data_IF_966950364324
#
_entry.id   IF_966950364324
#
_cell.length_a   1.000
_cell.length_b   1.000
_cell.length_c   1.000
_cell.angle_alpha   90.00
_cell.angle_beta   90.00
_cell.angle_gamma   90.00
#
_symmetry.space_group_name_H-M   'P 1'
#
loop_
_entity.id
_entity.type
_entity.pdbx_description
1 polymer ?
#
# COMPACT_ATOMS: atom_id res chain seq x y z
N UNK A 1 -4.70 -13.29 -1.55
CA UNK A 1 -5.02 -12.78 0.10
C UNK A 1 -3.70 -12.05 0.21
N UNK A 2 -3.92 -11.29 1.07
CA UNK A 2 -2.30 -10.07 0.89
C UNK A 2 -1.43 -10.94 2.25
N UNK A 3 -0.19 -10.85 2.15
CA UNK A 3 0.95 -10.86 3.45
C UNK A 3 1.71 -9.73 3.53
N UNK A 4 2.28 -9.46 4.89
CA UNK A 4 3.16 -8.27 4.90
C UNK A 4 4.19 -8.80 5.56
N UNK A 5 5.05 -8.39 5.60
CA UNK A 5 6.85 -8.98 6.15
C UNK A 5 7.82 -7.59 5.86
N UNK A 6 8.29 -7.24 6.90
CA UNK A 6 9.28 -6.61 6.99
C UNK A 6 10.59 -7.20 6.77
N UNK A 7 11.60 -6.98 6.17
CA UNK A 7 12.62 -7.24 5.40
C UNK A 7 14.06 -7.46 6.63
N UNK A 8 14.31 -8.79 6.62
CA UNK A 8 15.44 -8.70 7.70
C UNK A 8 15.46 -8.21 8.79
N UNK A 9 14.00 -8.15 9.56
CA UNK A 9 14.09 -7.24 10.75
C UNK A 9 13.37 -8.64 11.98
N UNK A 10 13.90 -8.37 12.85
CA UNK A 10 14.41 -8.97 14.03
C UNK A 10 13.33 -8.87 15.27
N UNK A 11 11.89 -9.57 15.11
CA UNK A 11 11.11 -8.65 16.12
C UNK A 11 11.60 -9.31 18.35
N UNK A 12 12.03 -8.10 18.53
CA UNK A 12 12.74 -8.81 20.03
C UNK A 12 11.11 -8.95 21.25
N UNK A 13 9.83 -8.73 20.87
CA UNK A 13 8.73 -8.82 21.50
C UNK A 13 8.33 -9.62 20.39
N UNK A 14 7.16 -9.80 21.33
CA UNK A 14 5.98 -10.82 20.43
C UNK A 14 5.00 -9.51 19.75
N UNK A 15 4.86 -10.05 18.48
CA UNK A 15 3.68 -9.11 17.91
C UNK A 15 2.35 -8.88 18.45
N UNK A 16 2.39 -7.78 18.76
CA UNK A 16 0.29 -7.37 19.26
C UNK A 16 -0.44 -7.39 17.89
N UNK A 17 -1.69 -7.72 18.07
CA UNK A 17 -2.82 -7.22 17.04
C UNK A 17 -3.97 -6.89 17.77
N UNK A 18 -4.80 -6.08 17.33
CA UNK A 18 -5.61 -5.07 17.80
C UNK A 18 -6.83 -4.31 16.87
N UNK A 19 -8.02 -3.84 17.31
CA UNK A 19 -8.93 -3.19 16.48
C UNK A 19 -8.91 -1.81 17.20
N UNK A 20 -8.46 -0.60 16.42
CA UNK A 20 -8.82 0.67 16.98
C UNK A 20 -9.60 1.34 16.03
N UNK A 21 -10.40 2.10 16.17
CA UNK A 21 -11.88 2.19 15.58
C UNK A 21 -12.45 1.75 14.64
N UNK A 22 -12.13 1.82 13.38
CA UNK A 22 -12.48 1.09 12.40
C UNK A 22 -11.29 0.33 11.65
N UNK A 23 -9.84 0.38 12.43
CA UNK A 23 -8.96 -0.09 11.95
C UNK A 23 -8.46 -0.89 12.39
N UNK A 24 -8.33 -2.39 11.72
CA UNK A 24 -7.13 -3.63 12.18
C UNK A 24 -5.91 -2.68 12.43
N UNK A 25 -4.85 -3.48 13.75
CA UNK A 25 -3.54 -2.95 13.72
C UNK A 25 -2.49 -4.16 14.07
N UNK A 26 -1.42 -3.97 13.89
CA UNK A 26 -0.54 -4.96 13.43
C UNK A 26 0.59 -4.34 14.66
N UNK A 27 1.30 -4.22 15.91
CA UNK A 27 2.31 -3.50 16.13
C UNK A 27 3.86 -4.39 16.49
N UNK A 28 4.64 -4.27 15.90
CA UNK A 28 5.68 -4.88 16.52
C UNK A 28 6.63 -3.60 17.14
N UNK A 29 7.05 -4.17 18.43
CA UNK A 29 7.65 -3.72 19.27
C UNK A 29 9.02 -4.02 19.17
N UNK A 30 9.93 -2.88 19.50
CA UNK A 30 11.69 -3.15 19.89
C UNK A 30 12.17 -4.21 18.57
N UNK A 31 11.43 -3.64 17.07
CA UNK A 31 11.68 -4.43 15.87
C UNK A 31 13.20 -3.99 15.43
N UNK A 32 14.31 -5.03 15.78
CA UNK A 32 15.88 -4.92 15.10
C UNK A 32 15.71 -4.48 13.48
N UNK A 33 15.99 -3.49 12.75
CA UNK A 33 15.61 -3.84 11.63
C UNK A 33 17.12 -2.84 10.67
N UNK A 34 18.51 -3.27 11.72
CA UNK A 34 19.26 -3.16 11.06
C UNK A 34 20.26 -3.61 11.47
N UNK A 35 21.55 -4.30 10.23
CA UNK A 35 21.98 -5.45 11.25
C UNK A 35 23.57 -4.58 11.44
N UNK A 36 24.16 -3.63 10.54
CA UNK A 36 25.32 -3.22 11.45
C UNK A 36 25.29 -2.08 12.39
N UNK A 37 23.75 -1.96 13.09
CA UNK A 37 23.50 -1.63 13.87
C UNK A 37 22.75 -2.23 15.01
N UNK A 38 23.37 -3.31 15.82
CA UNK A 38 22.21 -4.01 16.80
C UNK A 38 22.02 -3.64 17.57
N UNK A 39 22.37 -2.55 18.11
CA UNK A 39 21.38 -1.85 18.99
C UNK A 39 20.42 -0.67 18.56
N UNK A 40 19.87 -0.41 17.16
CA UNK A 40 18.97 0.36 16.34
C UNK A 40 17.60 -0.44 16.26
N UNK A 41 17.15 0.00 16.88
CA UNK A 41 15.26 -0.84 16.63
C UNK A 41 14.57 0.27 16.92
N UNK A 42 13.31 0.27 16.24
CA UNK A 42 12.09 0.94 16.19
C UNK A 42 10.92 -0.13 16.46
N UNK A 43 10.02 0.80 17.10
CA UNK A 43 8.28 0.27 17.30
C UNK A 43 7.58 1.32 16.47
N UNK A 44 7.00 -0.15 15.41
CA UNK A 44 6.21 -0.33 14.20
C UNK A 44 4.62 -0.35 13.92
N UNK A 45 3.70 0.55 14.02
CA UNK A 45 2.28 0.07 13.80
C UNK A 45 2.05 0.43 12.25
N UNK A 46 1.18 -0.94 11.74
CA UNK A 46 0.61 -0.93 10.45
C UNK A 46 -1.04 -1.08 10.58
N UNK A 47 -2.03 -0.10 10.68
CA UNK A 47 -2.98 0.37 10.54
C UNK A 47 -3.70 -0.30 9.32
N UNK A 48 -4.86 -1.43 9.11
CA UNK A 48 -5.35 -1.48 7.80
C UNK A 48 -6.66 -1.02 7.91
N UNK A 49 -7.16 0.36 7.35
CA UNK A 49 -8.18 0.84 6.90
C UNK A 49 -9.50 0.05 6.82
N UNK A 50 -10.45 0.46 6.53
CA UNK A 50 -11.85 -0.45 6.02
C UNK A 50 -12.21 -0.11 4.27
N UNK A 51 -11.03 0.55 4.13
CA UNK A 51 -11.03 1.48 2.79
C UNK A 51 -9.84 0.50 2.30
N UNK A 52 -9.14 -0.41 2.44
CA UNK A 52 -7.96 -0.96 2.78
C UNK A 52 -6.96 -0.15 2.18
N UNK A 53 -6.89 1.52 2.82
CA UNK A 53 -5.52 1.67 3.15
C UNK A 53 -4.68 1.44 4.21
N UNK A 54 -3.65 1.21 3.63
CA UNK A 54 -2.41 0.64 5.01
C UNK A 54 -1.36 1.74 5.20
N UNK A 55 -1.28 2.44 6.63
CA UNK A 55 -0.52 2.76 7.09
C UNK A 55 0.70 2.63 7.95
N UNK A 56 1.40 2.83 7.91
CA UNK A 56 2.58 2.38 8.35
C UNK A 56 3.29 3.65 9.60
N UNK A 57 3.58 3.52 10.66
CA UNK A 57 3.95 4.79 11.55
C UNK A 57 4.88 4.13 12.52
N UNK A 58 5.61 5.17 12.62
CA UNK A 58 7.07 4.46 13.83
C UNK A 58 6.64 5.34 14.91
N UNK A 59 6.05 5.23 16.03
CA UNK A 59 6.62 5.79 17.34
C UNK A 59 7.83 6.04 18.08
N UNK A 60 8.33 5.21 18.25
CA UNK A 60 9.81 4.78 19.10
C UNK A 60 10.97 4.57 17.80
N UNK A 61 12.16 5.41 17.89
CA UNK A 61 13.41 4.81 16.96
C UNK A 61 14.14 5.33 17.89
N UNK A 62 15.33 3.80 18.48
CA UNK A 62 16.34 4.35 19.34
C UNK A 62 17.35 3.73 18.52
N UNK A 63 18.85 4.19 18.79
CA UNK A 63 19.91 4.11 18.23
C UNK A 63 19.80 5.11 17.03
N UNK A 64 20.67 5.12 15.71
CA UNK A 64 21.38 5.52 14.55
C UNK A 64 20.08 5.13 13.48
N UNK A 65 19.89 5.63 12.80
CA UNK A 65 19.67 5.04 11.76
C UNK A 65 20.17 5.55 10.19
N UNK A 66 21.22 5.78 10.98
CA UNK A 66 22.42 6.32 9.48
C UNK A 66 22.23 5.03 9.05
N UNK A 67 22.16 4.81 7.64
CA UNK A 67 22.57 3.84 6.75
C UNK A 67 21.70 2.85 6.54
N UNK A 68 20.74 2.38 7.72
CA UNK A 68 19.95 1.43 8.03
C UNK A 68 18.25 2.11 7.42
N UNK A 69 17.80 1.42 6.16
CA UNK A 69 16.88 1.26 5.55
C UNK A 69 15.84 0.07 6.15
N UNK A 70 14.33 0.80 6.23
CA UNK A 70 13.55 -0.38 6.86
C UNK A 70 12.21 -0.90 5.28
N UNK A 71 12.47 -1.83 4.74
CA UNK A 71 11.88 -2.20 4.18
C UNK A 71 10.58 -2.75 4.30
N UNK A 72 9.43 -2.95 3.89
CA UNK A 72 8.57 -3.54 3.61
C UNK A 72 8.14 -3.76 2.34
N UNK A 73 7.55 -5.80 2.24
CA UNK A 73 7.36 -6.20 1.58
C UNK A 73 5.24 -6.78 1.41
N UNK A 74 4.90 -6.44 0.24
CA UNK A 74 3.38 -6.74 0.50
C UNK A 74 3.67 -7.91 -0.44
N UNK A 75 2.91 -8.98 -0.12
CA UNK A 75 3.03 -10.14 -1.20
C UNK A 75 1.71 -10.40 -1.89
N UNK A 76 1.20 -11.27 -2.74
CA UNK A 76 0.12 -11.65 -3.00
C UNK A 76 0.15 -13.11 -3.07
N UNK A 77 -0.73 -13.77 -2.75
CA UNK A 77 -1.05 -15.46 -2.75
C UNK A 77 -2.01 -16.13 -2.11
N UNK A 78 -1.91 -17.23 -2.12
CA UNK A 78 -3.00 -17.94 -1.56
C UNK A 78 -2.81 -18.95 0.14
N UNK A 79 -3.90 -19.07 0.75
CA UNK A 79 -3.71 -19.27 2.39
C UNK A 79 -4.09 -20.94 1.93
N UNK A 80 -3.35 -21.85 2.61
CA UNK A 80 -3.92 -23.02 2.96
C UNK A 80 -3.63 -23.24 4.66
N UNK A 81 -4.79 -23.56 5.21
CA UNK A 81 -4.98 -24.16 6.62
C UNK A 81 -4.63 -25.84 6.38
N UNK A 82 -3.81 -25.81 7.11
CA UNK A 82 -3.44 -27.32 7.35
C UNK A 82 -4.11 -28.14 8.42
N UNK A 83 -3.86 -29.09 8.41
CA UNK A 83 -4.43 -30.63 9.13
C UNK A 83 -4.35 -29.60 10.95
N UNK A 84 -2.86 -29.77 11.30
CA UNK A 84 -2.42 -29.04 12.24
C UNK A 84 -2.80 -27.63 12.73
N UNK A 85 -3.80 -26.68 12.04
CA UNK A 85 -4.23 -25.64 11.35
C UNK A 85 -2.96 -24.24 11.71
N UNK A 86 -1.70 -25.02 11.76
CA UNK A 86 -0.42 -24.10 10.71
C UNK A 86 -1.24 -23.52 9.23
N UNK A 87 -0.85 -21.91 8.98
CA UNK A 87 -1.45 -21.67 7.62
C UNK A 87 0.10 -21.49 6.83
N UNK A 88 -0.27 -21.98 5.66
CA UNK A 88 1.20 -22.12 4.79
C UNK A 88 0.55 -21.09 3.86
N UNK A 89 1.49 -20.11 3.38
CA UNK A 89 1.60 -19.02 2.35
C UNK A 89 1.78 -19.98 1.03
N UNK A 90 1.14 -19.78 -0.24
CA UNK A 90 1.18 -19.92 -1.07
C UNK A 90 1.59 -19.85 -2.15
N UNK A 91 2.39 -19.86 -3.02
CA UNK A 91 2.75 -18.63 -4.68
C UNK A 91 2.93 -17.32 -3.99
N UNK A 92 3.86 -17.42 -2.82
CA UNK A 92 4.01 -15.63 -2.73
C UNK A 92 4.69 -14.67 -4.03
N UNK A 93 4.19 -13.65 -4.22
CA UNK A 93 4.75 -13.29 -5.46
C UNK A 93 4.78 -11.77 -4.54
N UNK A 94 6.09 -10.81 -4.69
CA UNK A 94 5.98 -9.74 -4.06
C UNK A 94 5.14 -8.90 -5.03
N UNK A 95 4.45 -7.81 -4.69
CA UNK A 95 3.18 -7.16 -5.66
C UNK A 95 3.76 -5.76 -5.09
N UNK A 96 4.17 -5.26 -4.09
CA UNK A 96 4.55 -4.04 -3.32
C UNK A 96 5.63 -3.53 -2.59
N UNK A 97 6.60 -3.06 -2.83
CA UNK A 97 8.15 -2.64 -1.93
C UNK A 97 7.99 -1.57 -1.63
N UNK A 98 8.06 -0.95 0.15
CA UNK A 98 7.83 0.38 0.55
C UNK A 98 9.27 0.43 1.37
N UNK A 99 9.56 1.77 1.06
CA UNK A 99 11.57 1.57 1.66
C UNK A 99 10.96 3.15 2.18
N UNK A 100 11.02 2.81 3.57
CA UNK A 100 11.90 3.92 4.52
C UNK A 100 13.33 3.93 4.22
N UNK A 101 13.64 5.26 4.24
CA UNK A 101 15.25 5.86 4.08
C UNK A 101 15.46 5.91 5.42
N UNK A 102 16.74 5.40 5.82
CA UNK A 102 17.05 6.37 6.82
C UNK A 102 16.61 7.80 7.77
N UNK A 103 16.04 8.58 6.21
CA UNK A 103 16.38 9.51 6.93
C UNK A 103 14.38 9.73 7.55
N UNK A 104 13.87 8.97 6.95
CA UNK A 104 12.12 8.80 7.20
C UNK A 104 12.03 7.65 8.27
N UNK A 105 12.87 7.32 8.99
CA UNK A 105 12.90 7.05 10.08
C UNK A 105 12.82 7.52 11.46
N UNK A 106 12.18 8.13 11.75
CA UNK A 106 11.69 9.11 13.12
C UNK A 106 10.38 8.89 13.60
N UNK A 107 10.40 8.98 14.84
CA UNK A 107 9.08 9.16 15.75
C UNK A 107 7.78 10.16 15.27
N UNK A 108 6.67 9.26 15.07
CA UNK A 108 5.49 10.32 14.61
C UNK A 108 5.65 9.84 12.47
N UNK A 109 6.73 9.58 11.84
CA UNK A 109 6.55 9.43 10.71
C UNK A 109 5.60 8.71 10.14
N UNK A 110 4.66 8.55 9.45
CA UNK A 110 3.83 7.74 8.51
C UNK A 110 4.03 7.62 7.20
N UNK A 111 3.99 6.45 6.58
CA UNK A 111 4.10 6.60 5.24
C UNK A 111 2.38 5.26 5.14
N UNK A 112 1.47 6.42 4.43
CA UNK A 112 0.46 5.18 3.72
C UNK A 112 1.07 5.23 2.52
N UNK A 113 0.14 3.58 2.62
CA UNK A 113 0.26 2.55 1.38
C UNK A 113 -1.11 2.85 0.53
N UNK A 114 -1.83 3.51 -0.49
CA UNK A 114 -3.13 3.15 -0.71
C UNK A 114 -3.10 2.43 -2.26
N UNK A 115 -3.46 1.01 -1.41
CA UNK A 115 -3.59 -0.02 -2.91
C UNK A 115 -4.23 0.67 -4.01
N UNK A 116 -3.89 0.76 -5.50
CA UNK A 116 -4.87 0.80 -6.66
C UNK A 116 -6.08 -0.19 -6.59
N UNK A 117 -6.85 0.51 -7.10
CA UNK A 117 -8.50 -0.03 -6.69
C UNK A 117 -8.07 -1.26 -7.95
N UNK A 118 -8.33 -2.71 -7.89
CA UNK A 118 -9.10 -3.74 -8.80
C UNK A 118 -9.22 -3.45 -9.93
N UNK A 119 -9.68 -2.13 -10.25
CA UNK A 119 -10.12 -1.87 -11.50
C UNK A 119 -9.23 -1.02 -11.86
N UNK A 120 -8.39 -0.36 -11.25
CA UNK A 120 -6.91 0.85 -11.85
C UNK A 120 -6.17 -0.11 -12.06
N UNK A 121 -5.91 -1.56 -11.74
CA UNK A 121 -4.75 -2.82 -12.18
C UNK A 121 -5.04 -3.02 -13.37
N UNK A 122 -6.25 -3.20 -14.11
CA UNK A 122 -6.21 -3.09 -15.42
C UNK A 122 -6.14 -2.55 -16.46
N UNK A 123 -5.37 -3.13 -17.28
CA UNK A 123 -4.75 -2.00 -18.37
C UNK A 123 -5.33 -2.31 -19.90
N UNK A 124 -6.26 -3.37 -19.77
CA UNK A 124 -7.14 -3.27 -21.18
C UNK A 124 -8.99 -3.50 -20.57
N UNK A 125 -9.57 -3.17 -22.07
CA UNK A 125 -11.40 -3.19 -21.46
C UNK A 125 -11.45 -4.59 -21.25
N UNK A 126 -11.23 -5.71 -21.64
CA UNK A 126 -11.52 -7.01 -21.64
C UNK A 126 -11.15 -7.31 -19.93
N UNK A 127 -9.67 -7.24 -19.67
CA UNK A 127 -9.71 -7.38 -17.85
C UNK A 127 -9.99 -6.65 -17.44
N UNK A 128 -10.53 -5.15 -17.36
CA UNK A 128 -11.33 -4.79 -16.87
C UNK A 128 -12.84 -5.21 -16.74
N UNK A 129 -13.65 -5.47 -17.58
CA UNK A 129 -14.94 -6.18 -17.86
C UNK A 129 -14.68 -7.73 -16.90
N UNK A 130 -13.64 -8.53 -17.05
CA UNK A 130 -13.75 -9.78 -16.73
C UNK A 130 -13.50 -9.65 -14.88
N UNK A 131 -12.95 -8.20 -14.46
CA UNK A 131 -12.78 -8.08 -12.71
C UNK A 131 -13.87 -7.49 -12.62
N UNK A 132 -14.77 -7.04 -13.28
CA UNK A 132 -15.97 -6.26 -13.06
C UNK A 132 -16.73 -7.62 -12.11
N UNK A 133 -17.26 -7.92 -10.97
CA UNK A 133 -18.34 -8.28 -9.48
C UNK A 133 -19.22 -7.68 -9.85
N UNK A 134 -20.30 -8.39 -9.30
CA UNK A 134 -21.48 -7.22 -8.97
C UNK A 134 -21.42 -6.48 -7.93
N UNK A 135 -21.06 -7.12 -7.29
CA UNK A 135 -21.20 -6.01 -5.60
C UNK A 135 -19.78 -4.71 -5.83
N UNK A 136 -19.00 -5.01 -6.53
CA UNK A 136 -17.73 -4.22 -6.70
C UNK A 136 -17.50 -3.77 -8.65
N UNK A 137 -18.42 -3.49 -8.90
CA UNK A 137 -18.26 -3.31 -10.47
C UNK A 137 -17.15 -2.35 -10.99
N UNK A 138 -16.20 -2.88 -12.52
CA UNK A 138 -15.57 -2.01 -12.74
C UNK A 138 -15.88 -1.62 -14.06
N UNK A 139 -15.51 -0.24 -14.39
CA UNK A 139 -16.21 0.16 -15.94
C UNK A 139 -14.61 0.90 -16.77
N UNK A 140 -14.81 0.21 -17.96
CA UNK A 140 -13.74 0.67 -18.74
C UNK A 140 -13.86 2.13 -19.34
N UNK A 141 -13.11 3.21 -19.63
CA UNK A 141 -13.46 4.42 -19.36
C UNK A 141 -12.41 5.35 -20.02
N UNK A 142 -11.98 5.53 -21.12
CA UNK A 142 -10.74 6.68 -22.23
C UNK A 142 -9.59 5.51 -21.71
N UNK A 143 -9.20 4.41 -21.73
CA UNK A 143 -8.42 2.94 -22.07
C UNK A 143 -7.82 2.99 -20.35
N UNK A 144 -8.88 3.48 -19.69
CA UNK A 144 -8.11 3.51 -18.11
C UNK A 144 -9.41 2.22 -17.53
N UNK A 145 -9.37 1.27 -16.44
CA UNK A 145 -10.59 1.05 -15.57
C UNK A 145 -10.41 1.61 -14.82
N UNK A 146 -11.82 2.11 -14.34
CA UNK A 146 -12.31 2.42 -13.00
C UNK A 146 -13.16 1.51 -12.43
N UNK A 147 -13.42 2.37 -10.69
CA UNK A 147 -14.20 1.70 -9.54
C UNK A 147 -15.86 2.25 -10.22
N UNK A 148 -16.10 3.07 -10.35
CA UNK A 148 -17.62 3.28 -10.81
C UNK A 148 -17.32 4.26 -12.32
N UNK A 149 -18.71 4.44 -13.17
CA UNK A 149 -19.00 5.30 -13.82
C UNK A 149 -19.00 6.82 -13.73
N UNK A 150 -19.01 6.85 -12.32
CA UNK A 150 -19.47 8.08 -11.45
C UNK A 150 -18.16 8.63 -11.74
N UNK A 151 -16.76 7.66 -11.87
CA UNK A 151 -15.48 8.14 -12.25
C UNK A 151 -14.96 8.71 -13.59
N UNK A 152 -15.76 7.93 -14.50
CA UNK A 152 -15.30 8.10 -15.85
C UNK A 152 -15.98 9.65 -16.21
N UNK A 153 -17.23 10.32 -15.65
CA UNK A 153 -17.60 11.43 -15.84
C UNK A 153 -16.55 12.89 -15.18
N UNK A 154 -15.70 12.46 -14.41
CA UNK A 154 -14.35 13.50 -14.01
C UNK A 154 -13.63 13.28 -14.62
N UNK A 155 -12.96 12.27 -15.73
CA UNK A 155 -12.05 12.03 -16.35
C UNK A 155 -12.27 13.03 -17.91
N UNK A 156 -13.49 12.52 -18.12
CA UNK A 156 -13.83 13.35 -19.21
C UNK A 156 -14.07 14.86 -19.40
N UNK A 157 -14.12 15.23 -17.86
CA UNK A 157 -14.58 16.90 -17.40
C UNK A 157 -12.56 17.16 -17.56
N UNK A 158 -11.97 16.89 -17.10
CA UNK A 158 -10.50 16.66 -16.79
C UNK A 158 -10.00 16.98 -18.67
N UNK A 159 -10.15 15.96 -19.05
CA UNK A 159 -9.66 16.21 -20.70
C UNK A 159 -10.28 17.03 -21.47
N UNK A 160 -11.41 17.88 -20.97
CA UNK A 160 -11.97 19.02 -21.93
C UNK A 160 -11.17 20.31 -21.28
N UNK A 161 -11.14 20.13 -19.43
CA UNK A 161 -10.58 21.21 -19.42
C UNK A 161 -8.71 21.97 -19.41
N UNK A 162 -8.39 20.41 -19.91
CA UNK A 162 -6.65 20.87 -20.17
C UNK A 162 -6.63 21.06 -22.03
N UNK A 163 -7.91 20.60 -22.86
CA UNK A 163 -7.88 21.22 -24.15
C UNK A 163 -8.55 22.78 -23.78
N UNK A 164 -9.30 23.36 -22.98
CA UNK A 164 -9.41 24.66 -23.41
C UNK A 164 -8.25 25.65 -22.48
N UNK A 165 -7.46 24.73 -21.83
CA UNK A 165 -6.29 25.85 -21.06
C UNK A 165 -5.31 25.85 -22.01
N UNK A 166 -4.77 24.76 -23.25
CA UNK A 166 -3.97 25.12 -24.18
C UNK A 166 -4.80 25.43 -25.30
N UNK A 167 -5.83 25.64 -25.71
CA UNK A 167 -6.28 27.02 -27.06
C UNK A 167 -6.31 28.23 -26.10
N UNK A 168 -6.09 28.45 -24.96
CA UNK A 168 -6.30 29.93 -24.23
C UNK A 168 -4.78 30.36 -24.63
N UNK A 169 -3.88 29.46 -24.67
CA UNK A 169 -2.41 29.80 -24.90
C UNK A 169 -2.22 30.41 -26.67
N UNK A 170 -2.93 29.80 -27.30
CA UNK A 170 -2.62 29.82 -28.93
C UNK A 170 -3.08 31.20 -29.39
N UNK A 171 -4.10 32.60 -28.52
CA UNK A 171 -5.23 33.30 -29.47
C UNK A 171 -4.11 34.68 -28.59
N UNK A 172 -3.30 34.97 -27.96
CA UNK A 172 -2.52 35.27 -27.30
C UNK A 172 -1.47 36.18 -28.23
N UNK A 173 -0.98 35.78 -29.60
CA UNK A 173 0.36 35.82 -30.05
C UNK A 173 0.37 35.85 -31.48
N UNK A 174 -0.87 36.79 -32.10
CA UNK A 174 -0.84 37.01 -33.33
C UNK A 174 -1.35 38.85 -33.10
#
# INVERSE_FOLDING_TARGET
MRSFKIVDAIPLKQTETGIEGESFIITWNNLMYCHSHPKTFVDLAMHIHKNAIIEFQSFTVYGTTENCNLTIEISDGTCRVNADQSITFMQEKVIHTAVFTSSSIFNGNLIRLTPRSRCEEQTSNISCVDESIPISPCTWCQNKCLASMSQCDDVAYTTSTESMTNQKKHIEST
#
